data_IF_598749637011
#
_entry.id   IF_598749637011
#
_cell.length_a   1.000
_cell.length_b   1.000
_cell.length_c   1.000
_cell.angle_alpha   90.00
_cell.angle_beta   90.00
_cell.angle_gamma   90.00
#
_symmetry.space_group_name_H-M   'P 1'
#
loop_
_entity.id
_entity.type
_entity.pdbx_description
1 polymer ?
#
# COMPACT_ATOMS: atom_id res chain seq x y z
N UNK A 1 -18.58 14.53 1.87
CA UNK A 1 -17.86 14.26 0.76
C UNK A 1 -17.75 13.37 0.47
N UNK A 2 -17.79 12.53 -0.98
CA UNK A 2 -17.62 11.02 -0.98
C UNK A 2 -16.23 10.44 -0.69
N UNK A 3 -16.25 9.16 -0.24
CA UNK A 3 -14.96 8.60 -0.07
C UNK A 3 -14.71 7.67 -1.73
N UNK A 4 -13.18 7.71 -1.93
CA UNK A 4 -12.80 7.08 -3.45
C UNK A 4 -12.04 6.01 -3.38
N UNK A 5 -12.36 4.61 -3.42
CA UNK A 5 -11.07 3.92 -3.56
C UNK A 5 -11.03 2.68 -4.99
N UNK A 6 -10.23 2.19 -5.01
CA UNK A 6 -10.08 1.37 -5.75
C UNK A 6 -9.65 0.23 -5.58
N UNK A 7 -10.38 -0.82 -5.28
CA UNK A 7 -10.05 -2.34 -4.81
C UNK A 7 -10.39 -3.53 -5.91
N UNK A 8 -10.28 -4.50 -5.43
CA UNK A 8 -10.74 -5.78 -5.72
C UNK A 8 -10.57 -5.49 -7.83
N UNK A 9 -9.71 -5.80 -8.28
CA UNK A 9 -9.52 -5.51 -9.82
C UNK A 9 -9.64 -4.12 -9.94
N UNK A 10 -9.00 -3.27 -9.14
CA UNK A 10 -8.75 -2.20 -9.97
C UNK A 10 -10.42 -1.37 -9.92
N UNK A 11 -11.59 -1.94 -9.43
CA UNK A 11 -13.07 -1.70 -9.63
C UNK A 11 -13.14 -0.30 -8.41
N UNK A 12 -13.15 0.39 -9.32
CA UNK A 12 -13.86 1.74 -8.55
C UNK A 12 -14.80 1.51 -7.56
N UNK A 13 -14.57 1.91 -6.55
CA UNK A 13 -15.33 2.15 -5.34
C UNK A 13 -16.12 3.80 -5.31
N UNK A 14 -17.58 4.37 -4.90
CA UNK A 14 -17.60 5.15 -4.54
C UNK A 14 -18.15 4.81 -2.73
N UNK A 15 -18.01 5.56 -1.74
CA UNK A 15 -18.82 5.51 0.37
C UNK A 15 -19.08 6.69 -0.06
N UNK A 16 -20.22 7.21 0.70
CA UNK A 16 -20.83 7.93 1.40
C UNK A 16 -21.63 8.00 2.55
N UNK A 17 -21.40 8.43 4.01
CA UNK A 17 -21.76 7.84 5.05
C UNK A 17 -21.88 6.34 5.48
N UNK A 18 -20.59 5.60 4.97
CA UNK A 18 -20.20 4.45 5.42
C UNK A 18 -21.41 3.16 4.42
N UNK A 19 -21.80 4.02 3.24
CA UNK A 19 -22.36 3.22 2.20
C UNK A 19 -22.20 3.09 0.85
N UNK A 20 -22.15 1.83 0.73
CA UNK A 20 -21.45 2.11 -1.34
C UNK A 20 -22.81 2.62 -2.02
N UNK A 21 -22.52 3.82 -2.62
CA UNK A 21 -23.45 4.65 -3.48
C UNK A 21 -23.02 4.22 -5.09
N UNK A 22 -21.65 3.75 -4.96
CA UNK A 22 -21.38 3.50 -6.55
C UNK A 22 -20.35 2.47 -6.83
N UNK A 23 -20.29 1.55 -7.76
CA UNK A 23 -19.65 0.70 -8.07
C UNK A 23 -18.95 0.42 -9.57
N UNK A 24 -18.34 0.87 -10.00
CA UNK A 24 -17.47 0.58 -11.72
C UNK A 24 -17.76 -0.76 -12.22
N UNK A 25 -17.02 -0.73 -13.05
CA UNK A 25 -16.68 -2.39 -13.90
C UNK A 25 -15.46 -2.41 -13.47
N UNK A 26 -15.03 -4.01 -13.07
CA UNK A 26 -13.69 -3.93 -12.90
C UNK A 26 -12.50 -4.56 -13.83
N UNK A 27 -11.34 -4.00 -13.64
CA UNK A 27 -10.36 -4.01 -14.76
C UNK A 27 -9.72 -5.67 -15.02
N UNK A 28 -9.96 -6.23 -14.00
CA UNK A 28 -9.44 -7.67 -13.85
C UNK A 28 -10.47 -8.91 -13.35
N UNK A 29 -10.72 -9.68 -13.92
CA UNK A 29 -11.36 -10.70 -13.70
C UNK A 29 -11.14 -11.91 -12.56
N UNK A 30 -10.06 -12.21 -12.17
CA UNK A 30 -9.74 -12.48 -11.16
C UNK A 30 -8.32 -12.39 -10.47
N UNK A 31 -8.20 -12.54 -9.26
CA UNK A 31 -7.05 -12.26 -8.25
C UNK A 31 -6.77 -13.62 -7.34
N UNK A 32 -5.31 -14.04 -7.35
CA UNK A 32 -5.16 -15.07 -6.97
C UNK A 32 -5.15 -15.03 -5.06
N UNK A 33 -5.12 -13.74 -4.78
CA UNK A 33 -5.01 -13.43 -3.73
C UNK A 33 -6.29 -13.50 -2.89
N UNK A 34 -7.10 -12.52 -3.91
CA UNK A 34 -9.11 -12.54 -3.29
C UNK A 34 -9.49 -13.85 -3.24
N UNK A 35 -8.96 -14.88 -4.40
CA UNK A 35 -9.78 -15.99 -3.96
C UNK A 35 -9.16 -16.96 -2.91
N UNK A 36 -7.72 -16.89 -2.53
CA UNK A 36 -7.21 -17.30 -1.28
C UNK A 36 -7.72 -16.87 -0.09
N UNK A 37 -8.30 -15.35 0.18
CA UNK A 37 -8.31 -14.70 1.27
C UNK A 37 -10.10 -14.66 1.54
N UNK A 38 -11.09 -15.04 0.60
CA UNK A 38 -12.03 -14.32 0.66
C UNK A 38 -13.21 -15.24 -0.24
N UNK A 39 -12.53 -16.44 -0.97
CA UNK A 39 -12.76 -17.37 -2.20
C UNK A 39 -13.89 -16.59 -3.31
N UNK A 40 -13.24 -15.69 -4.02
CA UNK A 40 -14.03 -14.97 -5.00
C UNK A 40 -13.27 -15.26 -5.93
N UNK A 41 -14.19 -16.09 -6.70
CA UNK A 41 -13.27 -16.87 -8.09
C UNK A 41 -13.51 -16.19 -9.38
N UNK A 42 -14.68 -14.98 -9.43
CA UNK A 42 -14.55 -14.29 -10.56
C UNK A 42 -15.04 -12.79 -9.85
N UNK A 43 -14.69 -11.91 -9.82
CA UNK A 43 -14.61 -10.34 -9.86
C UNK A 43 -15.76 -9.60 -10.51
N UNK A 44 -16.44 -9.66 -10.19
CA UNK A 44 -17.87 -8.77 -10.50
C UNK A 44 -17.65 -7.66 -9.87
N UNK A 45 -18.88 -7.02 -10.19
CA UNK A 45 -19.55 -5.35 -9.79
C UNK A 45 -19.89 -5.60 -8.01
N UNK A 46 -20.87 -6.55 -8.25
CA UNK A 46 -21.19 -7.40 -7.24
C UNK A 46 -20.31 -7.93 -6.12
N UNK A 47 -19.43 -8.53 -6.52
CA UNK A 47 -18.25 -8.98 -5.36
C UNK A 47 -17.74 -8.08 -4.91
N UNK A 48 -17.28 -6.67 -5.73
CA UNK A 48 -16.65 -5.85 -5.14
C UNK A 48 -17.53 -4.87 -4.37
N UNK A 49 -18.62 -5.08 -4.39
CA UNK A 49 -19.62 -4.31 -3.24
C UNK A 49 -19.71 -5.11 -2.05
N UNK A 50 -19.78 -6.40 -2.29
CA UNK A 50 -19.89 -7.37 -1.09
C UNK A 50 -18.60 -7.14 -0.23
N UNK A 51 -17.71 -6.73 -1.02
CA UNK A 51 -16.12 -6.91 -0.64
C UNK A 51 -15.87 -5.69 0.33
N UNK A 52 -16.52 -4.26 -0.28
CA UNK A 52 -16.70 -3.20 0.59
C UNK A 52 -17.47 -3.09 1.46
N UNK A 53 -18.25 -3.84 1.33
CA UNK A 53 -19.88 -3.67 2.78
C UNK A 53 -19.23 -4.82 3.51
N UNK A 54 -18.73 -5.61 3.46
CA UNK A 54 -17.80 -6.51 4.79
C UNK A 54 -16.66 -5.23 4.78
N UNK A 55 -15.78 -4.55 4.64
CA UNK A 55 -14.63 -3.77 4.96
C UNK A 55 -15.18 -3.04 5.85
N UNK A 56 -16.70 -2.08 5.22
CA UNK A 56 -17.14 -1.19 6.57
C UNK A 56 -17.84 -1.91 7.74
N UNK A 57 -18.17 -3.33 7.61
CA UNK A 57 -19.04 -3.55 8.71
C UNK A 57 -17.54 -4.27 9.73
N UNK A 58 -16.76 -4.46 8.88
CA UNK A 58 -16.00 -5.64 9.71
C UNK A 58 -14.50 -4.75 10.62
N UNK A 59 -14.49 -3.56 9.44
CA UNK A 59 -12.88 -2.77 10.10
C UNK A 59 -13.37 -1.26 9.73
N UNK A 60 -14.36 -1.10 9.92
CA UNK A 60 -15.20 0.63 10.15
C UNK A 60 -14.47 1.42 9.01
N UNK A 61 -14.53 0.95 7.82
CA UNK A 61 -13.74 1.77 6.61
C UNK A 61 -14.70 3.09 6.32
N UNK A 62 -14.13 4.38 6.35
CA UNK A 62 -15.40 5.33 5.45
C UNK A 62 -15.94 5.81 6.68
N UNK A 63 -16.05 5.47 8.46
CA UNK A 63 -16.78 5.43 9.02
C UNK A 63 -16.55 5.73 10.73
N UNK A 64 -16.80 6.18 11.79
CA UNK A 64 -16.36 6.79 13.01
C UNK A 64 -15.82 5.44 13.43
N UNK A 65 -16.32 4.27 13.44
CA UNK A 65 -16.20 2.77 13.58
C UNK A 65 -14.58 2.29 13.31
N UNK A 66 -13.50 3.08 13.03
CA UNK A 66 -12.42 3.17 12.11
C UNK A 66 -11.57 1.93 13.05
N UNK A 67 -11.19 1.08 12.69
CA UNK A 67 -10.26 -0.14 13.74
C UNK A 67 -9.14 0.75 13.22
N UNK A 68 -8.21 1.19 13.77
CA UNK A 68 -6.72 1.89 13.99
C UNK A 68 -5.80 1.16 14.36
N UNK A 69 -6.01 -0.31 14.74
CA UNK A 69 -4.93 -1.44 15.29
C UNK A 69 -5.20 -2.71 14.60
N UNK A 70 -4.52 -3.14 13.95
CA UNK A 70 -4.75 -4.56 13.31
C UNK A 70 -2.95 -5.12 13.54
N UNK A 71 -3.10 -6.69 13.66
CA UNK A 71 -2.06 -7.71 13.52
C UNK A 71 -2.16 -7.61 11.88
N UNK A 72 -0.46 -8.20 11.93
CA UNK A 72 0.10 -8.69 10.31
C UNK A 72 -1.41 -9.62 9.13
N UNK A 73 -1.34 -9.30 8.58
CA UNK A 73 -2.56 -9.73 7.76
C UNK A 73 -1.80 -10.38 6.46
N UNK A 74 -1.39 -9.95 6.26
CA UNK A 74 -0.06 -11.35 4.97
C UNK A 74 1.28 -11.59 5.57
N UNK A 75 2.12 -12.26 4.73
CA UNK A 75 3.25 -12.64 5.13
C UNK A 75 4.41 -11.17 4.41
N UNK A 76 3.85 -10.71 3.10
CA UNK A 76 4.29 -10.13 2.17
C UNK A 76 3.53 -9.00 1.94
N UNK A 77 3.49 -7.51 2.62
CA UNK A 77 2.19 -6.54 2.07
C UNK A 77 3.29 -5.57 2.25
N UNK A 78 3.15 -4.12 1.97
CA UNK A 78 3.96 -2.60 2.15
C UNK A 78 3.76 -2.26 3.36
N UNK A 79 2.54 -2.24 4.45
CA UNK A 79 2.08 -1.94 5.84
C UNK A 79 3.31 -2.96 6.64
N UNK A 80 3.33 -4.58 6.50
CA UNK A 80 3.78 -5.18 7.03
C UNK A 80 5.69 -5.28 6.73
N UNK A 81 5.98 -4.62 5.71
CA UNK A 81 7.53 -4.39 5.72
C UNK A 81 7.65 -2.59 6.21
N UNK A 82 6.76 -1.85 5.88
CA UNK A 82 6.98 -0.72 7.03
C UNK A 82 6.97 -0.82 8.45
N UNK A 83 6.45 -2.01 9.07
CA UNK A 83 6.00 -2.44 10.54
C UNK A 83 7.02 -2.92 10.90
N UNK A 84 7.77 -4.37 10.14
CA UNK A 84 8.87 -4.92 10.68
C UNK A 84 9.91 -3.71 10.54
N UNK A 85 10.03 -2.97 9.68
CA UNK A 85 11.36 -1.90 9.38
C UNK A 85 10.69 -0.92 10.96
N UNK A 86 10.01 -0.70 11.57
CA UNK A 86 9.90 0.21 12.41
C UNK A 86 10.07 -0.89 13.79
N UNK A 87 10.16 -1.91 13.81
CA UNK A 87 10.26 -2.65 15.12
C UNK A 87 11.68 -3.33 14.85
N UNK A 88 12.41 -3.19 13.90
CA UNK A 88 13.71 -3.62 13.79
C UNK A 88 14.72 -2.67 13.55
N UNK A 89 14.41 -1.37 14.03
CA UNK A 89 14.96 0.07 13.83
C UNK A 89 15.74 0.24 12.67
N UNK A 90 14.96 0.24 11.41
CA UNK A 90 15.33 0.52 10.19
C UNK A 90 14.92 1.37 9.73
N UNK A 91 13.52 1.91 10.66
CA UNK A 91 12.81 2.88 9.80
C UNK A 91 13.17 4.02 11.41
N UNK A 92 12.11 5.30 11.36
CA UNK A 92 11.99 6.24 12.31
C UNK A 92 10.72 6.34 12.51
N UNK A 93 9.73 6.26 11.04
CA UNK A 93 8.47 6.45 10.22
C UNK A 93 8.46 6.33 9.94
N UNK A 94 6.94 6.67 9.26
CA UNK A 94 5.89 6.06 7.96
C UNK A 94 5.32 6.97 7.58
N UNK A 95 5.41 7.71 6.13
CA UNK A 95 3.97 7.95 5.63
C UNK A 95 2.96 7.59 4.82
N UNK A 96 1.81 7.06 5.38
CA UNK A 96 0.93 6.00 4.61
C UNK A 96 -0.34 7.13 4.78
N UNK A 97 -1.34 6.21 4.06
CA UNK A 97 -2.50 7.26 3.91
C UNK A 97 -3.40 6.30 4.85
N UNK A 98 -4.52 6.72 5.25
CA UNK A 98 -5.91 6.15 6.17
C UNK A 98 -7.28 6.90 5.07
N UNK A 99 -7.94 6.12 5.52
CA UNK A 99 -9.47 6.21 5.23
C UNK A 99 -10.13 7.44 6.34
N UNK A 100 -10.56 8.31 6.41
CA UNK A 100 -10.56 9.65 7.01
C UNK A 100 -9.91 10.48 7.58
N UNK A 101 -8.68 10.15 6.84
CA UNK A 101 -6.99 11.20 7.72
C UNK A 101 -6.37 11.47 6.43
N UNK A 102 -6.49 10.91 5.44
CA UNK A 102 -5.34 10.76 4.17
C UNK A 102 -4.21 10.88 4.39
N UNK A 103 -3.07 11.69 4.09
CA UNK A 103 -1.90 11.54 5.17
C UNK A 103 -1.31 11.44 6.44
N UNK A 104 -1.61 10.17 6.67
CA UNK A 104 -0.45 10.00 8.33
C UNK A 104 0.99 10.32 8.59
N UNK A 105 1.59 10.34 8.93
CA UNK A 105 3.30 10.12 9.67
C UNK A 105 2.85 9.09 11.24
N UNK A 106 3.46 8.67 11.38
CA UNK A 106 3.39 7.46 12.69
C UNK A 106 4.55 6.17 12.75
N UNK A 107 5.08 6.54 13.58
CA UNK A 107 6.14 5.66 14.07
C UNK A 107 5.40 4.54 14.86
N UNK A 108 4.54 4.42 15.19
CA UNK A 108 4.00 3.32 15.48
C UNK A 108 3.30 2.06 15.21
N UNK A 109 4.03 0.81 14.99
CA UNK A 109 4.12 -0.35 14.12
C UNK A 109 2.57 -0.77 13.54
N UNK A 110 1.94 -0.45 14.88
CA UNK A 110 0.11 -1.26 15.15
C UNK A 110 -0.69 -0.36 14.71
N UNK A 111 -0.51 0.86 14.50
CA UNK A 111 -1.43 2.32 13.44
C UNK A 111 -1.15 1.75 11.88
N UNK A 112 0.38 1.80 12.12
CA UNK A 112 1.12 0.82 10.42
C UNK A 112 -0.32 0.49 9.90
N UNK A 113 -0.22 -1.46 10.46
CA UNK A 113 -0.84 -2.12 9.92
C UNK A 113 -2.42 -1.75 10.35
N UNK A 114 -3.20 -1.10 11.28
CA UNK A 114 -4.44 -0.67 11.29
C UNK A 114 -4.68 0.08 10.03
N UNK A 115 -3.80 1.11 9.36
CA UNK A 115 -4.11 1.86 8.42
C UNK A 115 -4.12 1.23 7.16
N UNK A 116 -2.94 0.34 6.69
CA UNK A 116 -2.12 -0.29 5.62
C UNK A 116 -3.08 -1.56 4.80
N UNK A 117 -2.97 -2.38 6.59
CA UNK A 117 -3.58 -3.81 5.57
C UNK A 117 -4.77 -3.89 5.18
N UNK A 118 -5.90 -3.19 5.31
CA UNK A 118 -7.18 -3.71 4.36
C UNK A 118 -7.53 -2.43 4.00
N UNK A 119 -6.57 -1.62 3.55
CA UNK A 119 -6.38 -0.52 2.61
C UNK A 119 -6.01 -1.33 0.64
N UNK A 120 -6.81 -0.07 -0.23
CA UNK A 120 -6.23 -0.41 -1.05
C UNK A 120 -5.97 0.57 -1.87
N UNK A 121 -6.19 0.89 -3.43
CA UNK A 121 -5.90 1.98 -4.01
C UNK A 121 -6.85 3.04 -2.99
N UNK A 122 -6.54 3.39 -2.27
CA UNK A 122 -7.46 5.08 -1.91
C UNK A 122 -6.91 6.23 -2.46
N UNK A 123 -8.44 6.94 -3.37
CA UNK A 123 -8.17 7.80 -4.33
C UNK A 123 -8.17 9.15 -3.53
N UNK A 124 -10.00 9.12 -3.01
CA UNK A 124 -10.42 10.09 -2.27
C UNK A 124 -10.81 9.64 -0.88
N UNK A 125 -10.40 10.67 0.04
CA UNK A 125 -11.21 10.49 1.37
C UNK A 125 -11.58 11.95 1.58
N UNK A 126 -12.56 12.44 2.74
CA UNK A 126 -12.44 13.31 3.58
C UNK A 126 -12.27 12.81 4.96
N UNK A 127 -12.12 13.97 6.00
CA UNK A 127 -12.36 14.00 7.28
C UNK A 127 -13.47 13.43 8.39
N UNK A 128 -12.70 12.22 8.75
CA UNK A 128 -13.59 11.63 9.99
C UNK A 128 -13.32 11.88 11.47
N UNK A 129 -13.69 13.32 12.21
CA UNK A 129 -12.60 13.47 13.35
C UNK A 129 -12.74 12.41 14.00
N UNK A 130 -13.47 11.37 14.63
CA UNK A 130 -13.17 9.99 15.06
C UNK A 130 -11.85 9.14 14.99
N UNK A 131 -11.80 9.17 13.32
CA UNK A 131 -10.19 8.31 12.72
C UNK A 131 -9.58 9.60 13.34
N UNK A 132 -9.32 10.78 12.93
CA UNK A 132 -8.43 11.72 13.39
C UNK A 132 -7.72 11.68 14.49
N UNK A 133 -8.27 11.62 15.37
CA UNK A 133 -8.37 11.86 17.03
C UNK A 133 -8.16 10.48 17.58
N UNK A 134 -8.52 9.23 16.74
CA UNK A 134 -8.21 7.92 17.25
C UNK A 134 -6.85 8.27 16.84
N UNK A 135 -6.15 7.92 15.19
CA UNK A 135 -4.79 8.44 15.29
C UNK A 135 -3.81 8.91 15.91
N UNK A 136 -4.35 10.06 16.43
CA UNK A 136 -3.69 11.47 17.09
C UNK A 136 -3.19 10.68 18.65
N UNK A 137 -4.20 9.88 19.10
CA UNK A 137 -4.60 9.18 20.46
C UNK A 137 -3.20 7.71 20.59
N UNK A 138 -3.04 7.59 18.93
CA UNK A 138 -2.20 6.42 18.97
C UNK A 138 -0.49 6.77 18.25
N UNK A 139 -0.51 8.12 18.60
CA UNK A 139 1.38 8.49 18.61
C UNK A 139 0.73 9.10 17.02
N UNK A 140 -0.17 9.02 16.11
CA UNK A 140 -0.07 9.35 14.64
C UNK A 140 -0.10 10.91 14.85
N UNK A 141 0.15 11.13 13.39
CA UNK A 141 -0.08 12.56 12.92
C UNK A 141 -0.60 12.73 11.28
N UNK A 142 -1.76 13.27 11.58
CA UNK A 142 -2.18 13.98 10.16
C UNK A 142 -1.90 14.76 9.82
N UNK A 143 -1.39 14.77 8.42
CA UNK A 143 -1.16 15.74 7.62
C UNK A 143 -2.34 17.14 7.54
N UNK A 144 -3.25 17.11 7.09
CA UNK A 144 -4.13 18.17 7.08
C UNK A 144 -5.26 17.38 7.89
N UNK A 145 -5.79 17.96 8.81
CA UNK A 145 -6.92 17.14 9.41
C UNK A 145 -8.26 17.48 9.20
N UNK A 146 -8.02 19.25 8.47
CA UNK A 146 -9.17 19.57 7.98
C UNK A 146 -9.50 19.50 6.62
N UNK A 147 -9.01 18.64 5.41
CA UNK A 147 -9.20 18.21 4.24
C UNK A 147 -8.90 16.85 4.08
N UNK A 148 -8.08 16.08 4.83
CA UNK A 148 -7.73 14.98 4.62
C UNK A 148 -7.20 14.44 3.87
N UNK A 149 -5.88 15.24 3.18
CA UNK A 149 -5.54 15.49 1.37
C UNK A 149 -4.07 14.11 1.67
N UNK A 150 -4.38 13.55 0.39
CA UNK A 150 -3.52 12.73 0.11
C UNK A 150 -2.18 13.15 -0.68
N UNK A 151 -1.33 13.42 0.08
CA UNK A 151 0.26 13.96 -0.34
C UNK A 151 1.06 13.63 0.63
N UNK A 152 1.94 12.59 -0.31
CA UNK A 152 3.06 11.67 0.17
C UNK A 152 4.32 12.73 0.77
N UNK A 153 4.70 13.82 -0.15
CA UNK A 153 5.68 14.96 0.00
C UNK A 153 5.44 15.65 1.10
N UNK A 154 4.44 16.27 0.72
CA UNK A 154 3.69 16.96 2.53
C UNK A 154 4.30 16.05 4.08
N UNK A 155 3.57 15.11 3.68
CA UNK A 155 4.28 13.79 4.93
C UNK A 155 5.24 13.23 5.15
N UNK A 156 6.40 13.35 4.11
CA UNK A 156 7.53 13.85 4.24
C UNK A 156 8.43 15.14 4.67
N UNK A 157 8.24 15.67 3.74
CA UNK A 157 8.74 17.02 4.04
C UNK A 157 8.06 17.28 5.88
N UNK A 158 7.02 16.78 6.61
CA UNK A 158 6.46 17.17 7.98
C UNK A 158 7.09 16.55 8.44
N UNK A 159 7.25 15.29 8.19
CA UNK A 159 8.71 14.30 8.66
C UNK A 159 9.89 14.48 9.06
N UNK A 160 10.32 15.01 8.11
CA UNK A 160 12.03 15.63 8.07
C UNK A 160 11.79 17.13 9.04
N UNK A 161 10.51 17.55 9.44
CA UNK A 161 10.39 18.80 10.24
C UNK A 161 10.68 18.30 11.51
N UNK A 162 9.52 17.22 12.07
CA UNK A 162 9.69 16.51 13.59
C UNK A 162 11.37 16.07 13.57
N UNK A 163 12.38 15.82 12.83
CA UNK A 163 13.12 15.06 13.43
C UNK A 163 13.67 13.97 12.51
N UNK A 164 12.85 13.29 11.97
CA UNK A 164 13.00 11.47 11.18
C UNK A 164 13.68 11.64 9.99
N UNK A 165 14.18 11.00 9.86
CA UNK A 165 15.48 10.74 8.45
C UNK A 165 15.17 9.22 7.90
N UNK A 166 15.02 8.62 8.56
CA UNK A 166 14.76 6.95 8.01
C UNK A 166 13.45 6.67 8.10
N UNK A 167 12.69 7.37 6.68
CA UNK A 167 11.38 7.38 6.34
C UNK A 167 10.75 6.60 5.72
N UNK A 168 9.89 5.69 5.30
CA UNK A 168 9.12 5.09 4.65
C UNK A 168 8.11 5.37 3.87
N UNK A 169 7.50 5.37 2.81
CA UNK A 169 6.56 6.25 2.34
C UNK A 169 6.25 5.91 0.79
N UNK A 170 4.30 5.38 1.04
CA UNK A 170 4.09 4.84 0.29
C UNK A 170 3.55 5.44 -1.04
N UNK A 171 3.36 5.44 -2.66
CA UNK A 171 3.30 5.99 -3.46
C UNK A 171 2.23 5.21 -4.48
N UNK A 172 1.67 5.68 -5.30
CA UNK A 172 0.76 5.34 -6.49
C UNK A 172 0.98 6.14 -7.93
N UNK A 173 1.91 6.79 -7.71
CA UNK A 173 2.16 7.51 -9.45
C UNK A 173 3.80 7.77 -9.12
N UNK A 174 4.31 7.42 -10.24
CA UNK A 174 5.94 7.51 -10.70
C UNK A 174 6.28 9.55 -10.60
N UNK A 175 5.39 9.89 -10.80
CA UNK A 175 5.49 11.42 -10.56
C UNK A 175 6.13 11.93 -8.74
N UNK A 176 5.26 11.46 -7.59
CA UNK A 176 5.21 11.30 -6.81
C UNK A 176 6.69 10.82 -6.07
N UNK A 177 7.14 9.35 -6.72
CA UNK A 177 8.30 8.98 -6.34
C UNK A 177 9.80 9.23 -6.63
N UNK A 178 9.57 10.31 -8.11
CA UNK A 178 10.23 11.18 -8.26
C UNK A 178 10.52 12.71 -7.87
N UNK A 179 9.87 13.35 -7.30
CA UNK A 179 9.65 14.25 -6.22
C UNK A 179 10.24 13.65 -4.85
N UNK A 180 9.90 12.88 -4.36
CA UNK A 180 10.06 12.33 -2.86
C UNK A 180 12.00 12.20 -3.06
N UNK A 181 12.36 11.59 -4.01
CA UNK A 181 13.75 11.82 -4.57
C UNK A 181 14.60 13.17 -4.34
N UNK A 182 13.75 13.72 -4.81
CA UNK A 182 14.52 15.37 -4.78
C UNK A 182 14.56 15.67 -3.10
N UNK A 183 13.38 15.66 -2.98
CA UNK A 183 13.15 15.63 -1.41
C UNK A 183 14.22 14.89 -0.74
N UNK A 184 14.49 13.78 -0.68
CA UNK A 184 15.33 12.71 -0.89
C UNK A 184 17.12 13.38 -0.26
N UNK A 185 17.28 14.11 -1.13
CA UNK A 185 18.72 14.50 -1.87
C UNK A 185 18.70 16.22 -0.76
N UNK A 186 17.31 17.19 -1.16
CA UNK A 186 17.84 18.29 -0.05
C UNK A 186 17.41 18.48 0.83
N UNK A 187 16.88 17.37 1.91
CA UNK A 187 16.77 17.42 3.10
C UNK A 187 17.64 16.33 3.66
N UNK A 188 18.89 15.70 3.27
CA UNK A 188 19.76 14.62 3.47
C UNK A 188 18.67 13.41 4.55
N UNK A 189 17.47 12.60 3.73
CA UNK A 189 16.76 11.95 4.37
C UNK A 189 17.19 10.60 3.77
N UNK A 190 16.93 9.55 4.38
CA UNK A 190 17.13 8.14 3.51
C UNK A 190 15.77 7.84 3.57
N UNK A 191 14.99 8.11 2.47
CA UNK A 191 13.89 7.19 2.46
C UNK A 191 13.62 5.82 1.96
N UNK A 192 12.67 5.04 2.43
CA UNK A 192 12.50 3.67 1.47
C UNK A 192 10.60 3.96 0.85
N UNK A 193 11.22 3.95 -0.62
CA UNK A 193 9.44 4.49 -1.54
C UNK A 193 8.96 2.86 -1.88
N UNK A 194 7.99 2.90 -1.45
CA UNK A 194 7.19 1.81 -1.54
C UNK A 194 6.07 2.01 -2.71
N UNK A 195 5.88 1.66 -3.84
CA UNK A 195 4.77 1.76 -4.61
C UNK A 195 3.92 0.76 -4.87
N UNK A 196 3.02 0.97 -4.57
CA UNK A 196 1.35 0.21 -4.43
C UNK A 196 0.63 0.39 -5.53
N UNK A 197 -0.63 -0.62 -5.41
CA UNK A 197 -1.63 -0.33 -6.19
C UNK A 197 -1.22 0.00 -7.75
N UNK A 198 -0.02 -0.79 -8.31
CA UNK A 198 0.10 -0.38 -9.80
C UNK A 198 -1.01 -1.26 -10.76
N UNK A 199 -1.53 -1.49 -10.43
CA UNK A 199 -2.59 -2.49 -11.51
C UNK A 199 -3.09 -1.19 -12.82
N UNK A 200 -2.86 -1.58 -14.16
CA UNK A 200 -3.03 -0.91 -14.97
C UNK A 200 -1.74 0.38 -15.36
N UNK A 201 -0.86 0.48 -14.90
CA UNK A 201 0.54 1.37 -14.85
C UNK A 201 0.58 1.50 -16.59
N UNK A 202 0.85 2.04 -17.17
CA UNK A 202 1.50 2.44 -18.70
C UNK A 202 2.54 1.83 -18.84
N UNK A 203 2.94 1.96 -19.60
CA UNK A 203 4.70 1.49 -20.24
C UNK A 203 5.66 1.93 -19.52
N UNK A 204 5.65 3.38 -19.81
CA UNK A 204 6.53 4.62 -19.47
C UNK A 204 6.21 4.63 -17.96
N UNK A 205 5.17 5.24 -17.46
CA UNK A 205 4.82 5.47 -15.98
C UNK A 205 5.29 4.28 -15.06
N UNK A 206 5.62 2.88 -15.64
CA UNK A 206 6.22 1.99 -14.79
C UNK A 206 7.97 1.83 -15.28
N UNK A 207 8.22 2.50 -16.09
CA UNK A 207 9.72 2.11 -16.41
C UNK A 207 10.19 3.52 -15.52
N UNK A 208 9.37 4.80 -15.34
CA UNK A 208 9.60 5.76 -14.61
C UNK A 208 9.90 5.37 -13.02
N UNK A 209 8.79 4.94 -12.72
CA UNK A 209 8.57 4.45 -11.23
C UNK A 209 9.70 3.24 -11.12
N UNK A 210 10.16 2.54 -12.20
CA UNK A 210 11.58 1.52 -11.38
C UNK A 210 13.13 2.75 -11.08
N UNK A 211 12.92 3.40 -11.58
CA UNK A 211 14.04 4.61 -11.69
C UNK A 211 14.31 5.29 -9.82
N UNK A 212 12.68 5.17 -9.57
CA UNK A 212 12.60 6.45 -8.11
C UNK A 212 12.14 5.07 -6.57
N UNK A 213 11.63 4.19 -7.27
CA UNK A 213 10.97 3.29 -6.12
C UNK A 213 12.40 1.92 -5.44
N UNK A 214 11.75 1.45 -4.16
CA UNK A 214 13.10 0.82 -3.83
C UNK A 214 12.22 -0.37 -3.69
N UNK A 215 10.86 -0.90 -3.37
CA UNK A 215 10.25 -1.52 -3.47
C UNK A 215 9.05 -1.20 -4.37
N UNK A 216 8.31 -2.35 -5.24
CA UNK A 216 7.21 -2.43 -5.95
C UNK A 216 5.99 -3.44 -5.85
N UNK A 217 4.93 -3.29 -5.80
CA UNK A 217 3.92 -4.72 -6.18
C UNK A 217 3.93 -4.71 -7.49
N UNK A 218 3.76 -5.90 -8.09
CA UNK A 218 3.32 -6.31 -8.96
C UNK A 218 2.10 -6.69 -9.84
N UNK A 219 0.64 -6.43 -8.35
CA UNK A 219 -0.53 -6.14 -8.59
C UNK A 219 -1.07 -7.38 -9.83
N UNK A 220 -2.25 -6.85 -10.61
CA UNK A 220 -2.61 -7.03 -12.12
C UNK A 220 -1.64 -6.33 -13.08
N UNK A 221 -0.64 -5.55 -13.24
CA UNK A 221 0.08 -4.36 -14.19
C UNK A 221 0.44 -5.32 -14.93
N UNK A 222 0.40 -5.44 -16.10
CA UNK A 222 0.80 -6.47 -17.22
C UNK A 222 2.93 -5.67 -17.46
N UNK A 223 2.98 -4.58 -17.58
CA UNK A 223 3.97 -3.39 -17.42
C UNK A 223 5.08 -3.92 -16.20
N UNK A 224 4.51 -3.96 -15.81
CA UNK A 224 5.55 -4.41 -14.15
C UNK A 224 5.92 -5.68 -14.08
N UNK A 225 4.61 -6.40 -14.04
CA UNK A 225 5.57 -8.09 -14.48
C UNK A 225 6.22 -8.20 -15.64
N UNK A 226 6.17 -7.86 -16.50
CA UNK A 226 7.10 -8.15 -18.04
C UNK A 226 8.27 -7.37 -17.97
N UNK A 227 8.38 -5.71 -17.35
CA UNK A 227 9.67 -5.28 -17.76
C UNK A 227 10.95 -5.03 -16.29
N UNK A 228 10.13 -5.64 -15.50
CA UNK A 228 10.58 -5.43 -14.04
C UNK A 228 11.75 -6.21 -13.90
N UNK A 229 13.32 -5.85 -13.27
CA UNK A 229 14.30 -6.87 -12.94
C UNK A 229 14.75 -6.68 -11.66
N UNK A 230 14.04 -7.05 -10.71
CA UNK A 230 14.55 -7.58 -9.12
C UNK A 230 15.28 -8.01 -8.70
N UNK A 231 16.15 -7.24 -7.42
CA UNK A 231 17.55 -8.04 -6.64
C UNK A 231 16.63 -8.56 -5.77
N UNK A 232 15.63 -8.37 -5.38
CA UNK A 232 14.59 -10.00 -4.73
C UNK A 232 12.97 -9.95 -5.11
N UNK A 233 12.41 -10.77 -5.11
CA UNK A 233 11.06 -10.98 -5.11
C UNK A 233 10.78 -11.83 -4.16
N UNK A 234 9.31 -11.35 -2.64
CA UNK A 234 8.30 -12.16 -1.84
C UNK A 234 6.87 -12.56 -2.73
N UNK A 235 7.04 -13.52 -2.28
CA UNK A 235 5.13 -14.12 -3.20
C UNK A 235 6.00 -14.16 -4.69
N UNK A 236 4.58 -15.32 -5.56
CA UNK A 236 4.60 -15.50 -6.93
C UNK A 236 3.35 -15.25 -7.12
N UNK A 237 2.07 -14.67 -6.80
CA UNK A 237 0.98 -14.82 -7.24
C UNK A 237 0.55 -13.01 -7.06
N UNK A 238 1.17 -12.42 -6.03
CA UNK A 238 0.90 -10.90 -5.94
C UNK A 238 2.18 -10.08 -5.25
N UNK A 239 3.35 -10.23 -6.42
CA UNK A 239 4.56 -10.18 -5.31
C UNK A 239 5.03 -8.80 -5.01
N UNK A 240 5.97 -8.93 -4.11
CA UNK A 240 6.54 -7.45 -3.77
C UNK A 240 8.19 -7.89 -4.55
N UNK A 241 8.14 -6.76 -5.39
CA UNK A 241 9.75 -6.55 -6.02
C UNK A 241 10.43 -5.57 -5.72
N UNK A 242 11.89 -5.86 -4.75
CA UNK A 242 12.59 -4.89 -4.30
C UNK A 242 13.61 -4.17 -5.50
N UNK A 243 13.92 -3.15 -5.84
CA UNK A 243 14.62 -2.91 -6.89
C UNK A 243 15.94 -2.13 -6.61
N UNK A 244 15.59 -2.02 -5.50
CA UNK A 244 17.22 -1.57 -4.58
C UNK A 244 17.94 -2.31 -3.52
N UNK A 245 18.92 -2.37 -3.12
CA UNK A 245 19.81 -2.64 -2.17
C UNK A 245 19.10 -2.44 -0.87
N UNK A 246 18.75 -1.59 -0.49
CA UNK A 246 17.81 -0.79 0.99
C UNK A 246 16.61 -1.52 0.60
N UNK A 247 15.80 -2.05 -0.85
CA UNK A 247 14.54 -2.73 -0.55
C UNK A 247 14.84 -4.02 -0.68
N UNK A 248 15.76 -4.59 -0.75
CA UNK A 248 16.12 -6.04 -0.61
C UNK A 248 16.17 -6.37 0.71
N UNK A 249 17.05 -5.22 1.83
CA UNK A 249 17.77 -5.93 2.71
C UNK A 249 16.18 -5.35 3.65
N UNK A 250 15.23 -4.78 3.32
CA UNK A 250 13.67 -4.51 3.81
C UNK A 250 13.26 -6.47 3.42
N UNK A 251 13.30 -6.81 2.33
CA UNK A 251 12.09 -7.92 2.07
C UNK A 251 12.87 -9.53 3.36
N UNK A 252 13.95 -8.92 2.90
CA UNK A 252 14.78 -10.02 3.90
C UNK A 252 14.74 -9.98 5.18
N UNK A 253 14.42 -8.72 5.88
CA UNK A 253 14.02 -8.20 7.58
C UNK A 253 13.24 -9.31 8.05
N UNK A 254 12.11 -8.45 6.77
CA UNK A 254 10.35 -9.29 6.65
C UNK A 254 10.80 -10.38 7.01
N UNK A 255 11.04 -11.36 6.13
CA UNK A 255 10.93 -12.66 5.80
C UNK A 255 11.76 -13.32 6.79
N UNK A 256 12.30 -12.69 7.87
CA UNK A 256 12.37 -13.41 9.30
C UNK A 256 11.29 -13.99 9.87
N UNK A 257 10.28 -12.80 9.82
CA UNK A 257 8.91 -12.35 11.20
C UNK A 257 7.78 -13.28 10.33
N UNK A 258 8.01 -13.66 8.92
CA UNK A 258 7.22 -14.32 8.20
C UNK A 258 6.90 -16.24 9.10
N UNK A 259 6.17 -16.43 9.85
CA UNK A 259 5.57 -17.33 10.35
C UNK A 259 6.03 -18.98 9.86
N UNK A 260 5.65 -18.69 8.56
CA UNK A 260 5.76 -20.17 7.93
C UNK A 260 6.72 -20.08 7.15
N UNK A 261 7.86 -21.23 6.74
CA UNK A 261 8.95 -21.66 6.69
C UNK A 261 9.18 -20.84 5.20
N UNK A 262 10.36 -20.09 4.83
CA UNK A 262 10.99 -19.55 3.94
C UNK A 262 11.95 -20.10 3.09
N UNK A 263 12.17 -20.60 1.34
CA UNK A 263 13.08 -20.82 1.19
C UNK A 263 13.63 -19.30 0.34
N UNK A 264 14.93 -19.65 0.53
CA UNK A 264 15.91 -18.43 -0.40
C UNK A 264 16.88 -19.46 -0.97
N UNK A 265 16.81 -18.79 -2.50
CA UNK A 265 17.24 -19.38 -3.71
C UNK A 265 18.22 -18.14 -4.40
N UNK A 266 19.04 -18.16 -4.72
CA UNK A 266 19.53 -17.74 -6.27
C UNK A 266 19.19 -18.19 -7.53
N UNK A 267 18.66 -17.10 -8.64
CA UNK A 267 17.87 -17.33 -9.53
C UNK A 267 17.75 -15.87 -10.59
N UNK A 268 17.46 -16.27 -11.84
CA UNK A 268 16.59 -14.99 -12.49
C UNK A 268 15.65 -15.21 -11.60
N UNK A 269 14.90 -13.71 -11.72
CA UNK A 269 13.96 -13.03 -11.15
C UNK A 269 13.10 -12.50 -12.30
N UNK A 270 11.88 -11.63 -12.81
CA UNK A 270 10.86 -12.75 -11.73
C UNK A 270 10.18 -13.87 -12.00
N UNK A 271 10.17 -14.34 -11.27
CA UNK A 271 9.16 -15.83 -11.25
C UNK A 271 7.72 -15.80 -11.11
N UNK A 272 7.31 -15.99 -11.97
CA UNK A 272 5.48 -15.70 -12.21
C UNK A 272 5.00 -16.55 -12.90
N UNK A 273 4.58 -17.84 -11.88
CA UNK A 273 3.85 -18.96 -13.29
C UNK A 273 2.62 -18.55 -13.24
N UNK A 274 2.23 -18.94 -14.27
CA UNK A 274 0.88 -18.49 -15.39
C UNK A 274 -0.33 -18.25 -14.48
N UNK A 275 0.07 -19.30 -14.25
CA UNK A 275 -1.64 -20.38 -13.33
C UNK A 275 -1.75 -19.88 -11.53
N UNK A 276 -0.55 -18.82 -11.33
CA UNK A 276 -0.58 -17.96 -9.93
C UNK A 276 -0.96 -16.51 -10.25
N UNK A 277 -1.06 -16.11 -11.49
CA UNK A 277 -1.21 -14.95 -12.14
C UNK A 277 -2.80 -14.06 -11.59
N UNK A 278 -3.01 -13.44 -11.57
CA UNK A 278 -4.24 -12.23 -12.15
C UNK A 278 -4.56 -12.77 -13.31
N UNK A 279 -6.00 -13.38 -13.67
CA UNK A 279 -6.52 -13.28 -15.24
C UNK A 279 -6.56 -11.67 -15.63
N UNK A 280 -6.61 -11.70 -16.65
CA UNK A 280 -6.05 -10.13 -17.75
C UNK A 280 -5.42 -9.31 -17.06
N UNK A 281 -4.32 -9.68 -17.34
CA UNK A 281 -2.84 -8.41 -16.38
C UNK A 281 -3.41 -6.90 -17.44
N UNK A 282 -3.57 -5.65 -17.06
CA UNK A 282 -3.78 -4.62 -17.66
C UNK A 282 -2.64 -3.67 -17.42
#
# INVERSE_FOLDING_TARGET
>A
MPHVMELLGKTRIVVRDGKVIEVGEPAVKWCPLFDKLRGIKEITPEAARENMEFRIKDFGLFTSERKLEQDVFVGFGASEVMMTGLNRDMLDTTVTVCDGAGTVITNNPKLVQGMGARISGLIETEPIDAVINGIAEKGGIVLDPATAEINPEGGVLKAAKLGYRRIAVTVVHSENAARLRQLEAEDDLDLLIIAAHTTGLGKEEAMELFQHVDITTGCASRQIRELIKPLAQVGTAVPLFALTQKGKEMLLERAKEVESPVLINTMSLPVLPEHKQPRELV
#
